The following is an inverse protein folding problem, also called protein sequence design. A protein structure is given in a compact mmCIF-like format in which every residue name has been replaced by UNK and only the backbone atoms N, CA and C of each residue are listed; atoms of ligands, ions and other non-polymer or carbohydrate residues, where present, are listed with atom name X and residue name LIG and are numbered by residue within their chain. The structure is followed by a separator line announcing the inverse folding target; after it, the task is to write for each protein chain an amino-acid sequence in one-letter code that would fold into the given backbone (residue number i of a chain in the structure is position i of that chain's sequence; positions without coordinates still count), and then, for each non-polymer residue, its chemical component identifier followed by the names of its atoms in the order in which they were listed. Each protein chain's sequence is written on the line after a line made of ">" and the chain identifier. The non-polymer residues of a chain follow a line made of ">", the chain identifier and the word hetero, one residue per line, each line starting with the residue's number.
data_IF_835635948288
#
_entry.id   IF_835635948288
#
_cell.length_a   1.000
_cell.length_b   1.000
_cell.length_c   1.000
_cell.angle_alpha   90.00
_cell.angle_beta   90.00
_cell.angle_gamma   90.00
#
_symmetry.space_group_name_H-M   'P 1'
#
loop_
_entity.id
_entity.type
_entity.pdbx_description
1 polymer ?
#
# COMPACT_ATOMS: atom_id res chain seq x y z
N UNK A 1 19.34 5.08 -4.35
CA UNK A 1 18.20 3.92 -4.34
C UNK A 1 17.70 4.52 -5.68
N UNK A 2 17.55 3.35 -6.63
CA UNK A 2 16.75 3.16 -8.15
C UNK A 2 15.62 2.77 -7.55
N UNK A 3 14.64 3.31 -8.74
CA UNK A 3 13.10 3.55 -8.08
C UNK A 3 12.41 1.98 -8.00
N UNK A 4 13.45 0.92 -8.60
CA UNK A 4 13.14 -0.40 -8.60
C UNK A 4 13.44 -0.84 -7.45
N UNK A 5 14.05 -0.90 -6.85
CA UNK A 5 14.58 -1.61 -5.03
C UNK A 5 13.63 -0.84 -4.19
N UNK A 6 13.19 0.16 -4.24
CA UNK A 6 12.13 0.56 -3.47
C UNK A 6 10.45 -0.38 -3.87
N UNK A 7 10.40 -0.80 -5.25
CA UNK A 7 9.50 -1.43 -5.55
C UNK A 7 9.18 -2.98 -4.75
N UNK A 8 10.66 -3.43 -5.08
CA UNK A 8 10.98 -4.98 -4.48
C UNK A 8 10.88 -5.17 -2.49
N UNK A 9 11.16 -4.00 -1.82
CA UNK A 9 11.37 -4.11 -0.42
C UNK A 9 9.86 -3.57 0.03
N UNK A 10 8.83 -2.98 -0.84
CA UNK A 10 7.56 -2.66 -0.73
C UNK A 10 7.20 -3.72 -0.87
N UNK A 11 6.81 -4.82 -2.05
CA UNK A 11 6.47 -5.64 -2.26
C UNK A 11 6.67 -7.05 -1.13
N UNK A 12 8.03 -7.01 -0.58
CA UNK A 12 8.31 -7.80 0.31
C UNK A 12 7.43 -7.30 1.44
N UNK A 13 7.15 -6.00 1.63
CA UNK A 13 6.68 -5.43 2.98
C UNK A 13 5.38 -5.96 3.14
N UNK A 14 4.56 -5.75 1.53
CA UNK A 14 3.17 -6.09 1.59
C UNK A 14 3.16 -7.76 1.73
N UNK A 15 3.93 -8.58 0.87
CA UNK A 15 4.54 -10.07 1.35
C UNK A 15 4.17 -10.82 2.47
N UNK A 16 5.10 -9.60 3.45
CA UNK A 16 5.27 -10.45 4.95
C UNK A 16 4.24 -9.94 5.96
N UNK A 17 3.40 -8.88 5.26
CA UNK A 17 2.53 -8.50 6.51
C UNK A 17 1.44 -9.61 5.86
N UNK A 18 1.01 -10.58 6.65
CA UNK A 18 -0.03 -11.31 6.92
C UNK A 18 -1.41 -10.28 7.03
N UNK A 19 -1.47 -9.14 7.72
CA UNK A 19 -2.04 -7.98 7.56
C UNK A 19 -3.38 -8.17 6.89
N UNK A 20 -4.75 -8.44 7.21
CA UNK A 20 -6.08 -7.37 6.40
C UNK A 20 -5.54 -6.37 5.87
N UNK A 21 -6.43 -5.75 5.16
CA UNK A 21 -6.38 -4.17 5.20
C UNK A 21 -6.84 -3.80 5.51
N UNK A 22 -7.70 -3.98 6.38
CA UNK A 22 -8.49 -3.12 7.85
C UNK A 22 -6.96 -3.23 8.83
N UNK A 23 -6.72 -4.13 9.55
CA UNK A 23 -4.96 -4.23 10.44
C UNK A 23 -4.39 -2.69 9.22
N UNK A 24 -3.94 -2.90 8.14
CA UNK A 24 -3.20 -2.07 7.54
C UNK A 24 -3.69 -0.59 8.01
N UNK A 25 -4.76 -0.54 7.43
CA UNK A 25 -5.57 1.20 7.71
C UNK A 25 -5.66 1.50 9.14
N UNK A 26 -5.67 0.79 10.21
CA UNK A 26 -5.68 0.87 11.41
C UNK A 26 -4.23 1.17 11.90
N UNK A 27 -3.43 0.37 11.86
CA UNK A 27 -1.91 0.77 11.81
C UNK A 27 -1.42 2.21 11.43
N UNK A 28 -1.79 2.28 10.27
CA UNK A 28 -0.80 3.17 9.13
C UNK A 28 -1.86 4.61 8.90
N UNK A 29 -1.74 5.75 9.48
CA UNK A 29 -2.24 7.12 9.01
C UNK A 29 -1.74 7.68 7.98
N UNK A 30 -2.68 7.04 7.10
CA UNK A 30 -2.69 7.27 5.57
C UNK A 30 -3.24 8.94 5.33
N UNK A 31 -2.64 9.68 4.69
CA UNK A 31 -2.61 11.23 4.32
C UNK A 31 -2.77 11.46 2.77
N UNK A 32 -3.83 12.30 2.25
CA UNK A 32 -3.82 12.53 0.93
C UNK A 32 -3.87 13.82 1.06
N UNK A 33 -2.65 15.07 0.73
CA UNK A 33 -3.18 16.74 0.23
C UNK A 33 -3.43 17.29 2.37
N UNK A 34 -2.43 16.36 2.98
CA UNK A 34 -2.26 17.16 4.02
C UNK A 34 -3.61 16.38 4.81
N UNK A 35 -4.80 16.15 4.61
CA UNK A 35 -6.01 15.55 5.02
C UNK A 35 -5.42 14.21 5.76
N UNK A 36 -5.88 13.70 6.74
CA UNK A 36 -5.82 11.81 6.83
C UNK A 36 -7.13 11.59 6.66
N UNK A 37 -6.62 10.55 5.96
CA UNK A 37 -7.78 9.45 4.79
C UNK A 37 -8.22 8.85 6.18
N UNK A 38 -10.24 8.59 5.94
CA UNK A 38 -10.42 7.82 6.65
C UNK A 38 -10.14 6.03 6.81
N UNK A 39 -10.65 5.62 7.17
CA UNK A 39 -10.55 4.02 7.14
C UNK A 39 -10.56 3.74 6.05
N UNK A 40 -11.77 4.01 5.63
CA UNK A 40 -12.87 3.16 4.04
C UNK A 40 -11.79 3.64 2.90
N UNK A 41 -11.31 5.15 3.52
CA UNK A 41 -10.26 6.09 2.15
C UNK A 41 -9.00 5.04 2.30
N UNK A 42 -8.40 5.01 3.02
CA UNK A 42 -7.21 4.12 3.58
C UNK A 42 -7.32 2.76 2.79
N UNK A 43 -8.10 2.17 3.06
CA UNK A 43 -8.70 0.59 2.74
C UNK A 43 -8.90 0.62 0.80
N UNK A 44 -9.66 1.58 0.17
CA UNK A 44 -9.58 2.01 -1.33
C UNK A 44 -8.03 2.51 -1.48
N UNK A 45 -7.12 2.80 -0.94
CA UNK A 45 -5.95 3.51 -1.34
C UNK A 45 -5.07 2.05 -1.33
N UNK A 46 -5.29 0.88 0.23
CA UNK A 46 -4.23 -0.01 -0.40
C UNK A 46 -5.00 -0.84 -1.26
N UNK A 47 -6.13 -1.19 -1.65
CA UNK A 47 -6.31 -1.77 -2.97
C UNK A 47 -5.97 -1.31 -3.79
N UNK A 48 -5.80 0.55 -4.18
CA UNK A 48 -5.16 0.94 -5.93
C UNK A 48 -3.98 0.34 -5.73
N UNK A 49 -2.77 0.62 -4.39
CA UNK A 49 -1.44 0.18 -4.55
C UNK A 49 -1.45 -1.13 -4.75
N UNK A 50 -2.23 -2.05 -4.05
CA UNK A 50 -1.99 -3.50 -4.88
C UNK A 50 -2.12 -3.67 -6.04
N UNK A 51 -3.15 -2.95 -6.70
CA UNK A 51 -3.81 -3.11 -8.27
C UNK A 51 -2.17 -2.74 -8.68
N UNK A 52 -1.97 -1.49 -8.70
CA UNK A 52 -0.66 -0.99 -9.15
C UNK A 52 0.49 -2.09 -8.86
N UNK A 53 0.81 -2.71 -8.58
CA UNK A 53 2.06 -3.53 -8.27
C UNK A 53 1.77 -5.03 -8.93
N UNK A 54 0.46 -5.39 -8.93
CA UNK A 54 0.35 -6.12 -10.05
C UNK A 54 0.57 -5.96 -11.28
N UNK A 55 -0.26 -4.89 -11.78
CA UNK A 55 -0.10 -4.28 -13.27
C UNK A 55 1.11 -3.82 -13.85
N UNK A 56 1.99 -3.69 -12.61
CA UNK A 56 3.62 -3.01 -12.95
C UNK A 56 4.36 -4.47 -13.03
N UNK A 57 4.18 -5.67 -12.12
CA UNK A 57 4.91 -6.73 -12.53
C UNK A 57 4.54 -7.97 -13.31
N UNK A 58 3.27 -7.38 -14.34
CA UNK A 58 2.93 -8.23 -15.61
C UNK A 58 3.17 -7.26 -17.01
N UNK A 59 3.92 -6.27 -16.98
CA UNK A 59 4.76 -5.29 -17.66
C UNK A 59 6.02 -5.50 -17.60
#
# INVERSE_FOLDING_TARGET
>A
MSMTELTKEVQSLVNQLHLSDQEIAEKFQFMHRGKKLTIDESIRFISFLKQELMATAEA
#
